data_IF_182978348704
#
_entry.id   IF_182978348704
#
_cell.length_a   1.000
_cell.length_b   1.000
_cell.length_c   1.000
_cell.angle_alpha   90.00
_cell.angle_beta   90.00
_cell.angle_gamma   90.00
#
_symmetry.space_group_name_H-M   'P 1'
#
loop_
_entity.id
_entity.type
_entity.pdbx_description
1 polymer ?
#
# COMPACT_ATOMS: atom_id res chain seq x y z
N UNK A 1 17.30 47.00 21.28
CA UNK A 1 18.53 46.24 22.11
C UNK A 1 17.97 45.76 23.46
N UNK A 2 17.72 44.75 23.85
CA UNK A 2 17.38 43.94 24.92
C UNK A 2 18.10 42.73 24.97
N UNK A 3 19.14 42.77 25.73
CA UNK A 3 19.94 41.46 26.10
C UNK A 3 18.93 40.34 26.17
N UNK A 4 18.78 39.33 25.02
CA UNK A 4 18.58 37.82 25.32
C UNK A 4 19.08 37.19 26.05
N UNK A 5 18.83 37.56 27.48
CA UNK A 5 19.28 36.84 28.47
C UNK A 5 19.81 35.62 28.56
N UNK A 6 20.92 34.97 29.35
CA UNK A 6 21.82 33.92 29.45
C UNK A 6 20.99 33.25 29.80
N UNK A 7 20.34 31.64 29.26
CA UNK A 7 19.66 30.87 29.36
C UNK A 7 20.10 29.78 30.63
N UNK A 8 19.99 30.57 31.62
CA UNK A 8 20.09 29.44 33.19
C UNK A 8 19.05 28.22 32.65
N UNK A 9 20.10 27.17 32.80
CA UNK A 9 19.39 26.25 32.37
C UNK A 9 18.97 25.52 33.83
N UNK A 10 18.09 25.86 33.87
CA UNK A 10 17.31 25.27 35.24
C UNK A 10 17.87 23.64 35.41
N UNK A 11 18.03 23.19 36.72
CA UNK A 11 17.86 21.71 37.51
C UNK A 11 17.20 21.22 37.16
N UNK A 12 17.34 19.98 36.75
CA UNK A 12 16.22 19.08 36.93
C UNK A 12 15.56 18.90 38.09
N UNK A 13 15.88 19.25 39.14
CA UNK A 13 15.51 19.05 40.56
C UNK A 13 14.26 20.22 40.43
N UNK A 14 14.69 21.49 40.07
CA UNK A 14 13.57 22.73 40.39
C UNK A 14 12.71 22.14 39.16
N UNK A 15 12.67 22.28 38.04
CA UNK A 15 11.76 21.49 36.93
C UNK A 15 10.59 20.66 37.76
N UNK A 16 10.79 19.65 38.04
CA UNK A 16 10.34 18.87 38.97
C UNK A 16 8.92 19.91 40.34
N UNK A 17 9.78 20.40 40.86
CA UNK A 17 9.11 21.31 41.55
C UNK A 17 8.04 22.35 40.88
N UNK A 18 8.11 23.05 39.55
CA UNK A 18 7.73 23.62 39.02
C UNK A 18 6.77 22.87 38.12
N UNK A 19 6.75 21.74 38.46
CA UNK A 19 5.72 21.12 37.57
C UNK A 19 4.70 20.63 38.55
N UNK A 20 4.74 20.44 39.70
CA UNK A 20 4.25 19.83 41.02
C UNK A 20 3.58 21.19 41.20
N UNK A 21 3.96 22.25 41.15
CA UNK A 21 3.33 23.40 41.40
C UNK A 21 2.08 24.11 40.83
N UNK A 22 2.73 23.74 39.12
CA UNK A 22 1.57 24.00 38.31
C UNK A 22 0.89 23.27 38.44
N UNK A 23 0.92 21.86 38.09
CA UNK A 23 -0.25 20.40 37.96
C UNK A 23 -0.37 19.91 39.60
N UNK A 24 -1.34 20.55 40.44
CA UNK A 24 -1.18 20.10 41.99
C UNK A 24 -2.25 18.84 41.62
N UNK A 25 -2.78 18.43 40.65
CA UNK A 25 -3.95 16.83 40.26
C UNK A 25 -2.45 16.05 39.92
N UNK A 26 -1.56 16.21 39.20
CA UNK A 26 -1.05 14.89 38.79
C UNK A 26 0.30 13.97 40.25
N UNK A 27 0.16 13.12 39.69
CA UNK A 27 0.92 12.06 40.82
C UNK A 27 2.66 12.80 40.51
N UNK A 28 3.42 13.06 42.24
CA UNK A 28 5.19 13.49 41.42
C UNK A 28 5.51 12.64 40.86
N UNK A 29 6.17 13.49 39.58
CA UNK A 29 6.89 12.84 38.54
C UNK A 29 8.69 12.92 39.46
N UNK A 30 9.26 12.20 39.26
CA UNK A 30 11.03 12.02 39.45
C UNK A 30 11.87 12.72 38.46
N UNK A 31 12.66 13.17 39.07
CA UNK A 31 13.63 13.84 38.85
C UNK A 31 14.29 12.91 37.41
N UNK A 32 14.78 11.72 37.27
CA UNK A 32 15.15 10.66 36.62
C UNK A 32 13.79 10.85 35.07
N UNK A 33 13.06 10.98 35.09
CA UNK A 33 11.88 11.13 34.29
C UNK A 33 12.41 12.61 33.51
N UNK A 34 12.45 13.33 34.04
CA UNK A 34 12.50 14.65 33.34
C UNK A 34 14.07 14.70 32.86
N UNK A 35 14.88 13.69 33.22
CA UNK A 35 16.10 13.91 32.68
C UNK A 35 15.96 13.12 31.46
N UNK A 36 15.27 11.58 31.67
CA UNK A 36 15.19 10.96 30.40
C UNK A 36 14.16 11.60 29.03
N UNK A 37 13.39 12.66 29.93
CA UNK A 37 12.31 13.25 28.46
C UNK A 37 13.22 14.34 27.55
N UNK A 38 14.57 15.10 28.62
CA UNK A 38 15.16 15.65 28.68
C UNK A 38 16.20 14.96 27.31
N UNK A 39 16.83 13.98 27.60
CA UNK A 39 17.61 13.34 26.52
C UNK A 39 17.32 13.11 25.32
N UNK A 40 15.79 12.69 25.25
CA UNK A 40 15.15 12.12 24.10
C UNK A 40 14.52 13.14 23.54
N UNK A 41 14.50 14.23 23.85
CA UNK A 41 14.21 15.64 23.57
C UNK A 41 15.35 16.27 22.66
N UNK A 42 16.54 16.23 23.76
CA UNK A 42 17.58 16.60 23.21
C UNK A 42 18.32 15.70 21.84
N UNK A 43 17.86 14.40 21.71
CA UNK A 43 18.48 13.33 20.93
C UNK A 43 17.97 13.45 19.56
N UNK A 44 16.76 12.74 19.46
CA UNK A 44 15.58 12.82 18.49
C UNK A 44 14.48 14.08 18.27
N UNK A 45 15.02 15.42 18.99
CA UNK A 45 13.80 16.30 18.96
C UNK A 45 12.10 16.21 19.13
N UNK A 46 11.80 15.09 19.64
CA UNK A 46 10.47 14.42 20.37
C UNK A 46 10.41 13.64 21.62
N UNK A 47 9.90 13.62 22.30
CA UNK A 47 9.16 12.62 23.50
C UNK A 47 8.94 11.45 23.26
N UNK A 48 7.97 11.07 21.60
CA UNK A 48 7.33 10.23 21.18
C UNK A 48 7.91 8.63 21.81
N UNK A 49 7.34 7.85 22.01
CA UNK A 49 8.27 6.35 22.15
C UNK A 49 8.17 5.59 20.65
N UNK A 50 8.85 4.63 20.57
CA UNK A 50 9.20 4.56 19.19
C UNK A 50 8.27 3.02 19.36
N UNK A 51 7.50 2.53 18.34
CA UNK A 51 7.03 1.40 18.70
C UNK A 51 8.41 0.31 18.72
N UNK A 52 8.05 -0.77 19.79
CA UNK A 52 9.42 -1.36 19.52
C UNK A 52 8.80 -2.59 18.69
N UNK A 53 9.82 -2.74 17.80
CA UNK A 53 9.55 -4.00 16.35
C UNK A 53 9.50 -5.14 17.21
N UNK A 54 8.75 -5.76 17.18
CA UNK A 54 9.17 -7.34 17.59
C UNK A 54 9.53 -8.30 16.57
N UNK A 55 10.25 -9.31 16.61
CA UNK A 55 11.05 -10.36 15.53
C UNK A 55 9.82 -11.01 14.98
N UNK A 56 9.80 -10.97 13.67
CA UNK A 56 9.38 -11.92 12.61
C UNK A 56 9.38 -13.33 13.28
N UNK A 57 8.28 -13.91 13.75
CA UNK A 57 8.50 -15.35 14.28
C UNK A 57 8.63 -16.39 12.99
N UNK A 58 8.95 -15.78 11.92
CA UNK A 58 9.22 -17.00 10.72
C UNK A 58 10.39 -16.52 9.95
N UNK A 59 11.27 -17.44 9.66
CA UNK A 59 12.40 -17.68 9.17
C UNK A 59 11.93 -17.60 8.11
N UNK A 60 12.73 -17.14 6.88
CA UNK A 60 13.02 -16.55 5.72
C UNK A 60 12.52 -17.28 4.64
N UNK A 61 12.96 -19.19 5.14
CA UNK A 61 12.66 -19.90 3.86
C UNK A 61 11.09 -20.49 4.18
N UNK A 62 10.38 -20.43 5.64
CA UNK A 62 8.82 -20.86 5.40
C UNK A 62 8.14 -19.55 5.09
N UNK A 63 8.82 -18.91 4.78
CA UNK A 63 7.78 -17.45 3.97
C UNK A 63 8.60 -17.36 2.79
N UNK A 64 9.41 -17.97 2.11
CA UNK A 64 10.04 -18.38 0.43
C UNK A 64 8.94 -19.80 0.55
N UNK A 65 8.77 -21.01 1.05
CA UNK A 65 7.76 -21.95 1.02
C UNK A 65 6.46 -21.82 0.99
N UNK A 66 6.09 -20.35 1.51
CA UNK A 66 4.58 -20.07 1.52
C UNK A 66 3.90 -19.60 -0.17
N UNK A 67 5.18 -18.67 -0.49
CA UNK A 67 5.21 -17.91 -2.22
C UNK A 67 5.11 -19.33 -2.90
N UNK A 68 6.36 -19.71 -2.70
CA UNK A 68 6.44 -21.25 -3.92
C UNK A 68 4.90 -21.72 -3.97
N UNK A 69 4.32 -22.24 -2.87
CA UNK A 69 3.30 -23.23 -2.93
C UNK A 69 2.14 -22.06 -3.57
N UNK A 70 1.72 -20.55 -3.55
CA UNK A 70 0.88 -20.11 -4.01
C UNK A 70 1.28 -19.79 -5.54
N UNK A 71 2.75 -19.81 -5.89
CA UNK A 71 3.38 -19.66 -7.27
C UNK A 71 2.81 -20.55 -8.31
N UNK A 72 3.19 -21.98 -7.49
CA UNK A 72 2.77 -23.24 -8.29
C UNK A 72 1.23 -23.16 -8.24
N UNK A 73 0.35 -22.74 -7.27
CA UNK A 73 -0.89 -23.04 -7.27
C UNK A 73 -1.46 -21.57 -6.67
N UNK A 74 -2.08 -20.53 -7.50
CA UNK A 74 -2.57 -19.89 -7.36
C UNK A 74 -4.42 -19.67 -6.63
N UNK A 75 -4.86 -20.60 -6.84
CA UNK A 75 -6.03 -21.09 -6.42
C UNK A 75 -6.31 -21.49 -4.71
N UNK A 76 -4.80 -22.04 -4.37
CA UNK A 76 -4.82 -22.43 -3.17
C UNK A 76 -5.16 -21.55 -2.08
N UNK A 77 -6.42 -21.80 -1.58
CA UNK A 77 -6.44 -21.06 -0.36
C UNK A 77 -5.54 -20.77 1.27
N UNK A 78 -4.94 -19.30 1.56
CA UNK A 78 -4.55 -19.46 3.12
C UNK A 78 -4.45 -20.13 3.47
N UNK A 79 -5.89 -20.75 3.95
CA UNK A 79 -5.99 -22.14 5.12
C UNK A 79 -5.43 -23.20 4.96
N UNK A 80 -5.50 -23.52 3.60
CA UNK A 80 -4.39 -25.02 3.07
C UNK A 80 -2.95 -24.41 3.11
N UNK A 81 -2.67 -23.40 2.73
CA UNK A 81 -1.18 -23.50 3.13
C UNK A 81 -0.91 -23.50 4.55
N UNK A 82 -1.85 -22.60 5.35
CA UNK A 82 -1.72 -22.84 7.05
C UNK A 82 -1.64 -24.47 7.63
N UNK A 83 -2.48 -25.43 6.96
CA UNK A 83 -2.40 -26.71 7.60
C UNK A 83 -1.39 -27.13 6.79
N UNK A 84 -0.47 -27.33 5.49
CA UNK A 84 0.01 -27.59 5.10
C UNK A 84 1.90 -27.29 5.88
N UNK A 85 1.89 -26.46 6.09
CA UNK A 85 3.30 -25.55 6.54
C UNK A 85 3.42 -25.42 8.15
N UNK A 86 2.01 -25.81 8.99
CA UNK A 86 1.85 -25.93 10.21
C UNK A 86 2.42 -24.80 10.86
N UNK A 87 1.57 -23.31 9.89
CA UNK A 87 2.14 -22.26 10.21
C UNK A 87 0.86 -21.11 10.87
N UNK A 88 0.26 -20.54 11.42
CA UNK A 88 -0.57 -19.79 12.29
C UNK A 88 -1.46 -19.08 10.98
N UNK A 89 -2.37 -19.27 10.36
CA UNK A 89 -2.80 -18.06 9.41
C UNK A 89 -3.32 -16.75 9.25
N UNK A 90 -3.23 -16.24 10.69
CA UNK A 90 -2.72 -14.84 10.42
C UNK A 90 -1.26 -14.68 10.50
N UNK A 91 -0.33 -15.42 10.89
CA UNK A 91 1.22 -15.21 9.77
C UNK A 91 1.54 -15.22 8.76
N UNK A 92 0.59 -16.50 7.49
CA UNK A 92 0.50 -15.93 6.24
C UNK A 92 -0.12 -15.19 5.73
N UNK A 93 -1.46 -14.71 5.91
CA UNK A 93 -1.89 -13.12 5.58
C UNK A 93 -1.16 -12.48 5.90
N UNK A 94 -0.28 -12.31 6.71
CA UNK A 94 0.80 -11.22 6.87
C UNK A 94 1.89 -10.90 6.04
N UNK A 95 2.75 -12.24 5.68
CA UNK A 95 3.43 -12.56 4.73
C UNK A 95 2.73 -12.39 3.44
N UNK A 96 1.54 -12.55 2.82
CA UNK A 96 1.01 -12.30 2.00
C UNK A 96 1.06 -10.77 1.71
N UNK A 97 0.49 -9.98 2.38
CA UNK A 97 0.18 -8.49 2.34
C UNK A 97 1.95 -8.05 2.44
N UNK A 98 2.60 -8.37 3.35
CA UNK A 98 4.29 -7.83 3.40
C UNK A 98 4.49 -8.10 1.29
N UNK A 99 4.10 -9.38 0.83
CA UNK A 99 5.05 -9.34 -0.22
C UNK A 99 3.84 -9.21 -1.42
N UNK A 100 2.96 -8.41 -1.33
CA UNK A 100 1.69 -7.30 -1.90
C UNK A 100 0.65 -8.67 -3.07
N UNK A 101 0.83 -9.63 -2.16
CA UNK A 101 -0.08 -10.82 -2.53
C UNK A 101 -1.58 -10.34 -2.89
N UNK A 102 -2.09 -10.65 -3.94
CA UNK A 102 -3.41 -10.55 -3.35
C UNK A 102 -4.55 -11.24 -3.80
N UNK A 103 -5.14 -11.62 -3.58
CA UNK A 103 -6.67 -13.05 -4.54
C UNK A 103 -7.25 -12.42 -5.04
N UNK A 104 -7.10 -12.94 -6.29
CA UNK A 104 -7.59 -12.80 -7.34
C UNK A 104 -8.93 -13.44 -7.81
N UNK A 105 -9.39 -12.43 -8.12
CA UNK A 105 -10.84 -11.98 -8.64
C UNK A 105 -11.25 -12.76 -9.63
N UNK A 106 -11.99 -13.99 -9.75
CA UNK A 106 -12.15 -14.61 -10.87
C UNK A 106 -13.99 -13.91 -11.66
N UNK A 107 -13.48 -13.54 -12.81
CA UNK A 107 -14.75 -12.82 -13.46
C UNK A 107 -15.33 -13.58 -14.31
N UNK A 108 -16.32 -13.68 -14.34
CA UNK A 108 -17.07 -14.80 -15.43
C UNK A 108 -17.30 -13.91 -16.72
N UNK A 109 -16.31 -14.71 -17.96
CA UNK A 109 -16.23 -14.24 -18.81
C UNK A 109 -17.28 -14.81 -20.14
N UNK A 110 -17.71 -14.35 -21.04
CA UNK A 110 -18.38 -15.26 -21.91
C UNK A 110 -17.72 -16.07 -22.56
N UNK A 111 -18.14 -17.38 -22.74
CA UNK A 111 -17.88 -18.38 -22.74
C UNK A 111 -17.32 -18.05 -24.51
N UNK A 112 -16.01 -18.76 -24.93
CA UNK A 112 -15.36 -18.31 -26.21
C UNK A 112 -15.89 -19.63 -26.94
N UNK A 113 -16.27 -19.80 -28.19
CA UNK A 113 -16.17 -21.47 -28.66
C UNK A 113 -15.01 -21.46 -29.44
N UNK A 114 -14.37 -22.52 -30.03
CA UNK A 114 -13.19 -22.38 -30.76
C UNK A 114 -12.86 -21.61 -31.96
N UNK A 115 -13.84 -21.53 -32.70
CA UNK A 115 -13.93 -20.53 -34.16
C UNK A 115 -13.57 -18.86 -33.65
N UNK A 116 -13.90 -18.27 -32.16
CA UNK A 116 -13.82 -17.39 -31.92
C UNK A 116 -12.10 -16.79 -31.37
N UNK A 117 -11.71 -17.77 -31.92
CA UNK A 117 -10.29 -17.53 -31.40
C UNK A 117 -9.74 -16.96 -32.70
N UNK A 118 -9.71 -17.62 -33.91
CA UNK A 118 -9.21 -17.51 -34.99
C UNK A 118 -10.24 -16.22 -35.89
N UNK A 119 -11.44 -15.85 -35.49
CA UNK A 119 -12.26 -14.57 -35.91
C UNK A 119 -11.59 -13.45 -35.43
N UNK A 120 -11.46 -13.89 -33.94
CA UNK A 120 -10.73 -12.39 -33.16
C UNK A 120 -9.65 -11.72 -33.44
N UNK A 121 -8.44 -13.10 -34.06
CA UNK A 121 -7.31 -12.69 -34.03
C UNK A 121 -7.56 -12.13 -35.52
N UNK A 122 -7.95 -12.90 -36.36
CA UNK A 122 -8.29 -12.07 -37.75
C UNK A 122 -8.33 -10.75 -37.89
N UNK A 123 -9.62 -10.84 -36.84
CA UNK A 123 -10.17 -9.06 -36.94
C UNK A 123 -8.88 -8.02 -36.05
N UNK A 124 -8.43 -8.48 -35.02
CA UNK A 124 -6.95 -7.66 -35.03
C UNK A 124 -6.39 -7.40 -36.04
N UNK A 125 -5.63 -8.41 -37.05
CA UNK A 125 -4.47 -8.50 -37.73
C UNK A 125 -5.02 -7.67 -38.71
N UNK A 126 -6.41 -7.59 -39.16
CA UNK A 126 -6.99 -6.18 -40.08
C UNK A 126 -7.04 -4.99 -39.54
N UNK A 127 -7.83 -5.10 -38.24
CA UNK A 127 -7.91 -3.58 -37.86
C UNK A 127 -5.94 -2.75 -37.42
N UNK A 128 -5.07 -3.53 -37.27
CA UNK A 128 -3.55 -2.92 -37.27
C UNK A 128 -3.19 -2.76 -38.56
N UNK A 129 -3.42 -3.41 -39.75
CA UNK A 129 -3.21 -3.39 -40.77
C UNK A 129 -3.80 -1.99 -41.29
N UNK A 130 -5.30 -1.97 -41.48
CA UNK A 130 -6.20 -0.98 -41.67
C UNK A 130 -5.52 0.58 -40.87
N UNK A 131 -5.04 0.69 -39.43
CA UNK A 131 -4.17 1.55 -38.73
C UNK A 131 -3.11 1.82 -39.77
N UNK A 132 -1.87 0.94 -39.60
CA UNK A 132 -0.97 1.10 -39.92
C UNK A 132 -0.67 1.70 -41.84
N UNK A 133 -1.42 1.63 -42.45
CA UNK A 133 -1.93 2.06 -44.21
C UNK A 133 -2.44 3.50 -43.64
N UNK A 134 -3.33 3.75 -42.39
CA UNK A 134 -3.46 5.42 -42.44
C UNK A 134 -5.41 5.08 -42.87
N UNK A 135 -5.68 3.78 -43.48
CA UNK A 135 -6.87 3.80 -43.66
C UNK A 135 -7.98 4.31 -42.05
N UNK A 136 -7.49 3.38 -41.30
CA UNK A 136 -8.68 3.61 -40.27
C UNK A 136 -7.40 4.78 -39.30
N UNK A 137 -8.47 6.00 -38.86
CA UNK A 137 -7.95 7.27 -38.11
C UNK A 137 -8.56 6.53 -36.95
N UNK A 138 -7.90 6.12 -35.53
CA UNK A 138 -8.57 6.05 -34.47
C UNK A 138 -9.26 7.06 -33.92
N UNK A 139 -8.87 8.31 -33.97
CA UNK A 139 -9.36 9.80 -33.71
C UNK A 139 -10.64 9.86 -34.02
N UNK A 140 -11.05 8.94 -35.22
CA UNK A 140 -12.39 9.22 -35.84
C UNK A 140 -13.27 8.23 -35.40
N UNK A 141 -12.58 7.16 -34.82
CA UNK A 141 -13.60 5.63 -34.68
C UNK A 141 -14.18 6.13 -33.36
N UNK A 142 -15.76 6.17 -33.37
CA UNK A 142 -16.93 6.56 -32.41
C UNK A 142 -17.17 4.65 -31.96
N UNK A 143 -16.92 4.47 -30.95
CA UNK A 143 -17.56 3.15 -30.07
C UNK A 143 -18.72 3.51 -29.43
N UNK A 144 -19.55 2.92 -30.06
CA UNK A 144 -20.63 2.71 -29.52
C UNK A 144 -21.16 1.35 -28.68
N UNK A 145 -21.56 1.33 -27.32
CA UNK A 145 -21.38 0.32 -26.31
C UNK A 145 -22.71 0.49 -25.87
N UNK A 146 -23.89 -0.33 -25.85
CA UNK A 146 -24.92 -0.51 -25.74
C UNK A 146 -25.01 -1.10 -24.50
N UNK A 147 -24.73 -0.47 -23.29
CA UNK A 147 -24.70 -1.28 -21.83
C UNK A 147 -26.05 -0.86 -21.75
N UNK A 148 -26.88 -1.66 -21.36
CA UNK A 148 -28.50 -1.98 -21.07
C UNK A 148 -28.01 -2.10 -19.39
N UNK A 149 -27.52 -0.58 -19.04
CA UNK A 149 -27.68 -0.56 -17.68
C UNK A 149 -29.12 0.26 -17.09
N UNK A 150 -29.88 0.05 -16.31
CA UNK A 150 -31.19 0.97 -16.17
C UNK A 150 -30.50 1.87 -15.31
N UNK A 151 -30.74 3.26 -15.47
CA UNK A 151 -29.89 4.48 -14.69
C UNK A 151 -28.68 5.07 -15.19
N UNK A 152 -28.48 6.06 -15.71
CA UNK A 152 -28.28 7.78 -15.21
C UNK A 152 -26.41 7.72 -15.22
N UNK A 153 -26.26 8.91 -16.33
CA UNK A 153 -24.93 9.62 -15.82
C UNK A 153 -23.39 8.97 -16.98
N UNK A 154 -23.39 9.70 -18.19
CA UNK A 154 -22.16 10.12 -18.58
C UNK A 154 -21.85 10.78 -17.30
N UNK A 155 -20.09 10.02 -17.24
CA UNK A 155 -18.91 10.26 -17.04
C UNK A 155 -17.88 9.28 -17.15
N UNK A 156 -17.12 9.33 -17.92
CA UNK A 156 -15.25 9.03 -17.83
C UNK A 156 -15.28 8.19 -19.24
N UNK A 157 -15.24 9.40 -19.96
CA UNK A 157 -14.21 9.47 -21.36
C UNK A 157 -13.14 10.78 -21.46
N UNK A 158 -12.69 10.84 -20.18
CA UNK A 158 -11.62 12.09 -19.96
C UNK A 158 -9.66 11.22 -19.45
N UNK A 159 -10.15 9.88 -19.05
CA UNK A 159 -9.13 9.30 -18.56
C UNK A 159 -8.19 8.55 -18.83
N UNK A 160 -7.86 7.96 -20.35
CA UNK A 160 -7.62 7.12 -21.12
C UNK A 160 -6.27 7.94 -21.91
N UNK A 161 -6.34 9.44 -22.46
CA UNK A 161 -5.56 10.33 -23.06
C UNK A 161 -4.05 10.47 -21.80
N UNK A 162 -4.24 10.75 -20.71
CA UNK A 162 -3.32 11.63 -20.18
C UNK A 162 -2.22 10.25 -19.72
N UNK A 163 -2.61 8.87 -20.39
CA UNK A 163 -1.34 8.19 -19.86
C UNK A 163 -0.04 8.05 -20.68
N UNK A 164 -0.02 8.87 -21.93
CA UNK A 164 0.70 8.59 -22.99
C UNK A 164 1.67 9.69 -23.02
N UNK A 165 2.00 10.15 -21.95
CA UNK A 165 2.78 11.72 -21.84
C UNK A 165 4.07 11.38 -21.18
N UNK A 166 4.02 10.09 -20.57
CA UNK A 166 4.98 9.87 -19.55
C UNK A 166 6.03 8.15 -19.69
N UNK A 167 5.85 8.52 -20.86
CA UNK A 167 6.68 7.13 -21.92
C UNK A 167 7.80 7.55 -22.47
N UNK A 168 7.41 8.75 -22.96
CA UNK A 168 8.82 9.32 -23.96
C UNK A 168 9.73 10.70 -23.48
N UNK A 169 9.85 10.36 -22.49
CA UNK A 169 10.83 11.33 -21.39
C UNK A 169 11.30 10.55 -20.42
N UNK A 170 12.43 9.80 -20.97
CA UNK A 170 12.97 8.46 -20.25
C UNK A 170 14.09 8.02 -21.12
#
# INVERSE_FOLDING_TARGET
>A
MTSCDVTETRTQAEVVRLIQEKYLKLPPISQGTVSKIEKQFRERGHVRQLKKNLPNKLSDDQKLDIILMLEENPHTSSRQIASALNISHSSILRVLTENQMHPYKLVPTNELTEDDFDRRILFCEQMMQMIDDNTLQIENVLFRMNLHLHFTTMLIAKSVVTSREKILTG
#
